data_IF_865098135339
#
_entry.id   IF_865098135339
#
_cell.length_a   1.000
_cell.length_b   1.000
_cell.length_c   1.000
_cell.angle_alpha   90.00
_cell.angle_beta   90.00
_cell.angle_gamma   90.00
#
_symmetry.space_group_name_H-M   'P 1'
#
loop_
_entity.id
_entity.type
_entity.pdbx_description
1 polymer ?
#
# COMPACT_ATOMS: atom_id res chain seq x y z
N UNK A 1 18.26 0.96 3.77
CA UNK A 1 17.96 -0.26 4.31
C UNK A 1 17.20 -0.62 5.10
N UNK A 2 16.23 -1.39 5.27
CA UNK A 2 15.65 -1.90 6.31
C UNK A 2 15.97 -2.74 7.79
N UNK A 3 16.13 -2.28 8.55
CA UNK A 3 17.15 -2.52 10.24
C UNK A 3 16.17 -3.62 11.38
N UNK A 4 16.10 -4.72 12.05
CA UNK A 4 16.05 -5.08 12.61
C UNK A 4 15.48 -4.07 14.30
N UNK A 5 14.47 -4.88 14.43
CA UNK A 5 14.06 -3.92 15.66
C UNK A 5 13.09 -2.52 15.59
N UNK A 6 12.96 -2.24 14.08
CA UNK A 6 12.26 -1.00 13.86
C UNK A 6 11.14 -1.56 12.95
N UNK A 7 9.94 -0.61 13.12
CA UNK A 7 8.41 -0.73 12.15
C UNK A 7 8.18 -0.22 10.88
N UNK A 8 8.24 -1.06 10.22
CA UNK A 8 7.59 -0.26 8.90
C UNK A 8 6.43 -0.83 7.69
N UNK A 9 5.83 -0.03 6.91
CA UNK A 9 4.72 -0.18 6.93
C UNK A 9 4.64 -0.68 5.22
N UNK A 10 3.86 -1.58 4.85
CA UNK A 10 4.65 -2.07 3.26
C UNK A 10 2.74 -1.82 3.06
N UNK A 11 2.62 -1.28 1.90
CA UNK A 11 1.64 -0.78 0.68
C UNK A 11 1.27 -1.64 -0.22
N UNK A 12 0.98 -2.27 -0.59
CA UNK A 12 -0.03 -3.24 -2.00
C UNK A 12 -0.91 -2.22 -3.00
N UNK A 13 -0.76 -1.23 -3.43
CA UNK A 13 -1.59 -0.98 -4.30
C UNK A 13 -2.44 -1.82 -5.57
N UNK A 14 -3.55 -1.73 -5.66
CA UNK A 14 -4.44 -2.32 -6.57
C UNK A 14 -5.33 -1.49 -7.39
N UNK A 15 -5.57 -2.13 -8.62
CA UNK A 15 -6.27 -1.13 -9.40
C UNK A 15 -6.98 -1.29 -10.70
N UNK A 16 -7.91 -1.38 -11.11
CA UNK A 16 -8.54 -1.70 -12.23
C UNK A 16 -8.40 -1.39 -13.76
N UNK A 17 -7.26 0.27 -13.36
CA UNK A 17 -6.73 0.60 -14.85
C UNK A 17 -5.30 -0.06 -14.62
N UNK A 18 -4.97 -1.20 -13.92
CA UNK A 18 -3.72 -1.67 -13.54
C UNK A 18 -3.75 -2.69 -15.19
N UNK A 19 -2.82 -3.45 -15.18
CA UNK A 19 -2.50 -4.15 -16.22
C UNK A 19 -1.96 -4.07 -17.51
N UNK A 20 -0.61 -3.29 -17.44
CA UNK A 20 0.34 -2.85 -18.07
C UNK A 20 0.52 -3.33 -19.28
N UNK A 21 0.41 -4.47 -19.14
CA UNK A 21 0.78 -5.61 -20.32
C UNK A 21 2.42 -5.88 -20.14
N UNK A 22 2.73 -5.47 -18.90
CA UNK A 22 4.29 -6.15 -18.69
C UNK A 22 3.84 -7.97 -17.98
N UNK A 23 4.57 -8.28 -18.21
CA UNK A 23 4.81 -9.47 -17.53
C UNK A 23 4.56 -9.93 -16.42
N UNK A 24 5.16 -9.20 -15.26
CA UNK A 24 4.68 -9.12 -13.70
C UNK A 24 4.06 -7.77 -13.82
N UNK A 25 3.32 -7.15 -13.38
CA UNK A 25 2.50 -6.19 -13.43
C UNK A 25 2.87 -4.96 -11.98
N UNK A 26 3.69 -5.41 -11.28
CA UNK A 26 4.63 -4.20 -10.33
C UNK A 26 5.00 -3.46 -11.06
N UNK A 27 4.71 -2.17 -10.64
CA UNK A 27 5.50 -1.11 -11.28
C UNK A 27 5.81 0.21 -10.20
N UNK A 28 7.04 1.19 -10.79
CA UNK A 28 7.25 2.28 -10.05
C UNK A 28 7.73 2.89 -10.95
N UNK A 29 6.91 4.28 -10.79
CA UNK A 29 6.41 4.74 -9.60
C UNK A 29 4.90 4.55 -9.48
N UNK A 30 4.30 4.61 -8.27
CA UNK A 30 2.33 4.19 -7.85
C UNK A 30 1.94 4.48 -9.42
N UNK A 31 2.03 5.69 -9.55
CA UNK A 31 0.71 6.61 -10.71
C UNK A 31 1.66 5.67 -12.04
N UNK A 32 2.22 5.15 -12.04
CA UNK A 32 2.20 4.30 -13.26
C UNK A 32 1.32 3.28 -13.77
N UNK A 33 2.20 2.35 -12.18
CA UNK A 33 0.77 1.23 -12.48
C UNK A 33 -0.82 1.23 -12.01
N UNK A 34 -1.16 2.25 -11.30
CA UNK A 34 -2.18 2.61 -10.73
C UNK A 34 -3.30 3.46 -11.65
N UNK A 35 -2.77 3.89 -12.70
CA UNK A 35 -3.28 4.69 -13.33
C UNK A 35 -3.17 4.05 -15.30
N UNK A 36 -2.66 3.24 -15.33
CA UNK A 36 -1.59 2.79 -16.77
C UNK A 36 -2.87 2.64 -17.99
N UNK A 37 -4.13 1.88 -17.64
CA UNK A 37 -5.02 2.24 -18.67
C UNK A 37 -5.76 2.94 -18.27
N UNK A 38 -5.83 4.25 -17.65
CA UNK A 38 -7.13 5.29 -17.18
C UNK A 38 -7.44 5.86 -18.71
N UNK A 39 -6.77 5.89 -19.44
CA UNK A 39 -7.66 6.79 -20.71
C UNK A 39 -7.70 5.93 -21.77
N UNK A 40 -8.38 4.66 -20.82
CA UNK A 40 -9.10 4.05 -22.02
C UNK A 40 -10.55 3.66 -21.45
N UNK A 41 -10.83 4.16 -20.20
CA UNK A 41 -12.16 4.17 -19.52
C UNK A 41 -13.41 5.37 -19.60
N UNK A 42 -14.11 5.45 -19.89
CA UNK A 42 -15.42 6.61 -19.98
C UNK A 42 -15.39 6.69 -18.46
N UNK A 43 -15.38 7.93 -18.55
CA UNK A 43 -14.85 8.68 -17.06
C UNK A 43 -14.11 8.24 -15.56
N UNK A 44 -12.74 7.60 -16.09
CA UNK A 44 -12.09 7.27 -15.43
C UNK A 44 -11.55 7.76 -13.69
N UNK A 45 -11.92 9.22 -14.01
CA UNK A 45 -11.94 9.95 -12.22
C UNK A 45 -13.36 9.74 -11.93
N UNK A 46 -14.51 9.55 -12.13
CA UNK A 46 -15.43 9.42 -10.88
C UNK A 46 -15.24 8.42 -10.06
N UNK A 47 -15.75 7.78 -9.14
CA UNK A 47 -15.78 6.92 -8.48
C UNK A 47 -14.70 6.51 -8.11
N UNK A 48 -13.63 6.85 -8.11
CA UNK A 48 -11.75 6.51 -7.98
C UNK A 48 -11.61 5.44 -6.78
N UNK A 49 -12.85 5.63 -5.65
CA UNK A 49 -12.67 5.25 -4.54
C UNK A 49 -13.40 3.42 -4.48
N UNK A 50 -13.84 3.35 -5.47
CA UNK A 50 -14.21 1.89 -6.12
C UNK A 50 -13.36 0.82 -6.86
N UNK A 51 -12.49 1.87 -7.97
CA UNK A 51 -11.45 1.59 -8.58
C UNK A 51 -10.41 1.58 -8.46
N UNK A 52 -10.09 2.46 -7.21
CA UNK A 52 -8.14 2.22 -6.74
C UNK A 52 -8.26 2.18 -5.57
N UNK A 53 -7.95 0.82 -4.70
CA UNK A 53 -7.83 0.56 -3.28
C UNK A 53 -6.06 0.08 -2.90
N UNK A 54 -5.63 0.46 -1.65
CA UNK A 54 -4.55 0.31 -1.44
C UNK A 54 -4.63 -0.66 -0.33
N UNK A 55 -3.98 -1.59 0.18
CA UNK A 55 -3.93 -2.48 1.26
C UNK A 55 -2.71 -2.01 2.07
N UNK A 56 -2.79 -2.19 3.28
CA UNK A 56 -1.61 -1.58 4.13
C UNK A 56 -0.92 -2.37 5.33
N UNK A 57 0.05 -3.01 5.77
CA UNK A 57 0.41 -3.42 6.82
C UNK A 57 1.63 -3.37 7.37
N UNK A 58 1.44 -3.10 8.92
CA UNK A 58 2.17 -2.35 9.74
C UNK A 58 3.18 -4.11 10.41
N UNK A 59 4.92 -3.75 9.79
CA UNK A 59 5.49 -5.09 10.58
C UNK A 59 6.81 -4.66 11.62
N UNK A 60 6.58 -5.29 12.65
CA UNK A 60 8.32 -4.83 13.37
C UNK A 60 9.27 -6.01 12.39
N UNK A 61 10.43 -5.51 12.21
CA UNK A 61 11.36 -6.42 11.83
C UNK A 61 12.45 -7.30 12.94
N UNK A 62 11.89 -8.51 13.33
CA UNK A 62 12.85 -9.33 13.83
C UNK A 62 13.23 -10.17 13.15
N UNK A 63 14.68 -10.92 13.81
CA UNK A 63 15.68 -11.59 13.19
C UNK A 63 15.49 -12.94 13.70
N UNK A 64 14.41 -13.40 13.34
CA UNK A 64 13.66 -14.61 14.06
C UNK A 64 12.97 -15.22 12.17
N UNK A 65 13.71 -16.38 11.86
CA UNK A 65 13.05 -17.24 10.59
C UNK A 65 11.86 -17.82 10.89
N UNK A 66 11.21 -18.06 11.89
CA UNK A 66 9.59 -18.59 12.59
C UNK A 66 8.79 -17.33 11.89
N UNK A 67 9.42 -15.73 11.81
CA UNK A 67 7.98 -15.41 10.97
C UNK A 67 8.67 -14.99 9.41
N UNK A 68 9.17 -16.37 9.17
CA UNK A 68 9.63 -15.49 7.66
C UNK A 68 8.42 -16.09 6.59
N UNK A 69 8.30 -14.96 5.90
CA UNK A 69 7.33 -14.87 4.51
C UNK A 69 8.04 -14.73 2.97
N UNK A 70 7.62 -15.70 2.48
CA UNK A 70 8.59 -15.51 0.93
C UNK A 70 7.90 -14.87 0.17
N UNK A 71 6.66 -14.39 -0.03
CA UNK A 71 5.74 -13.58 -0.91
C UNK A 71 5.30 -12.54 -0.67
N UNK A 72 6.13 -11.45 0.20
CA UNK A 72 5.48 -10.29 0.73
C UNK A 72 5.52 -9.53 -0.33
N UNK A 73 5.95 -9.32 -1.68
CA UNK A 73 5.41 -8.73 -2.95
C UNK A 73 4.02 -9.14 -3.59
N UNK A 74 3.59 -9.90 -3.48
CA UNK A 74 2.58 -10.61 -4.17
C UNK A 74 1.38 -9.89 -3.29
N UNK A 75 1.46 -9.28 -1.96
CA UNK A 75 -0.24 -8.99 -1.47
C UNK A 75 0.09 -8.96 0.17
N UNK A 76 -0.70 -8.70 0.52
CA UNK A 76 -1.25 -7.90 2.01
C UNK A 76 -1.03 -9.28 2.50
N UNK A 77 -0.65 -10.12 3.29
CA UNK A 77 -1.10 -11.52 4.47
C UNK A 77 -2.16 -11.37 4.58
N UNK A 78 -3.13 -12.36 4.59
CA UNK A 78 -4.38 -12.50 5.37
C UNK A 78 -4.69 -14.40 5.39
N UNK A 79 -3.48 -14.40 6.52
CA UNK A 79 -3.36 -16.02 7.10
C UNK A 79 -2.95 -15.52 8.80
N UNK A 80 -3.66 -16.14 9.38
CA UNK A 80 -3.48 -16.43 11.15
C UNK A 80 -4.28 -15.12 11.57
N UNK A 81 -3.62 -14.35 12.33
CA UNK A 81 -4.07 -12.94 12.43
C UNK A 81 -3.48 -11.78 11.90
N UNK A 82 -3.13 -12.01 10.80
CA UNK A 82 -2.92 -11.09 9.71
C UNK A 82 -4.06 -10.84 8.92
N UNK A 83 -4.49 -9.34 8.74
CA UNK A 83 -5.89 -8.87 7.89
C UNK A 83 -7.33 -8.93 8.28
N UNK A 84 -6.96 -9.57 9.99
CA UNK A 84 -8.42 -9.94 10.65
C UNK A 84 -9.02 -8.34 11.12
N UNK A 85 -8.12 -7.63 11.29
CA UNK A 85 -8.74 -6.03 11.87
C UNK A 85 -8.58 -5.28 11.41
N UNK A 86 -9.17 -4.28 10.65
CA UNK A 86 -9.23 -3.66 9.10
C UNK A 86 -9.91 -2.61 9.30
N UNK A 87 -9.20 -1.44 9.19
CA UNK A 87 -9.47 0.08 9.04
C UNK A 87 -10.25 0.49 7.49
N UNK A 88 -10.93 0.56 7.21
CA UNK A 88 -11.37 1.03 5.68
C UNK A 88 -11.67 3.00 5.75
N UNK A 89 -11.19 3.80 5.01
CA UNK A 89 -10.88 4.98 4.96
C UNK A 89 -10.67 5.07 3.29
N UNK A 90 -11.15 6.51 3.16
CA UNK A 90 -11.06 6.87 2.02
C UNK A 90 -10.46 8.05 1.87
N UNK A 91 -8.57 7.99 1.37
CA UNK A 91 -7.63 8.80 1.16
C UNK A 91 -7.17 9.41 0.16
N UNK A 92 -5.69 9.68 0.30
CA UNK A 92 -4.99 10.09 -1.04
C UNK A 92 -3.92 9.44 -1.73
N UNK A 93 -3.53 9.36 -2.84
CA UNK A 93 -2.40 8.52 -3.02
C UNK A 93 -1.15 8.97 -2.20
N UNK A 94 0.08 7.72 -1.59
CA UNK A 94 1.01 8.00 -0.83
C UNK A 94 2.12 8.37 -2.24
N UNK A 95 2.33 10.08 -2.16
CA UNK A 95 3.36 9.96 -3.05
C UNK A 95 3.96 11.38 -2.34
N UNK A 96 5.70 11.65 -2.53
CA UNK A 96 6.20 12.95 -2.00
C UNK A 96 6.03 14.39 -2.46
N UNK A 97 5.26 13.93 -3.82
CA UNK A 97 5.00 15.03 -4.55
C UNK A 97 3.70 15.84 -4.12
N UNK A 98 2.87 15.94 -3.18
CA UNK A 98 1.41 16.00 -2.47
C UNK A 98 1.62 16.53 -1.03
N UNK A 99 1.26 18.10 -1.19
CA UNK A 99 0.74 18.33 0.31
C UNK A 99 -0.70 18.47 0.90
N UNK A 100 -0.68 19.28 1.55
CA UNK A 100 -1.88 19.51 2.58
C UNK A 100 -2.99 20.79 1.64
N UNK A 101 -1.78 21.52 0.13
CA UNK A 101 -2.19 22.72 -0.31
C UNK A 101 -2.17 21.86 -1.56
N UNK A 102 -1.93 21.12 -2.16
CA UNK A 102 -2.13 20.54 -3.52
C UNK A 102 -2.42 18.66 -3.06
N UNK A 103 -3.81 18.88 -3.59
CA UNK A 103 -4.16 17.68 -3.51
C UNK A 103 -4.20 16.66 -4.21
N UNK A 104 -3.73 15.40 -3.98
CA UNK A 104 -3.65 14.59 -5.78
C UNK A 104 -5.51 14.64 -6.48
N UNK A 105 -5.06 15.26 -7.85
CA UNK A 105 -6.11 14.56 -8.76
C UNK A 105 -6.74 13.86 -8.73
N UNK A 106 -6.26 12.53 -8.18
CA UNK A 106 -6.69 10.84 -7.86
C UNK A 106 -6.88 10.63 -6.37
N UNK A 107 -8.63 11.25 -6.24
CA UNK A 107 -8.81 11.31 -5.06
C UNK A 107 -9.96 11.35 -5.10
N UNK A 108 -10.83 10.80 -4.15
CA UNK A 108 -10.62 10.18 -3.06
C UNK A 108 -10.26 8.61 -3.77
N UNK A 109 -9.30 7.56 -3.17
CA UNK A 109 -8.58 5.87 -3.50
C UNK A 109 -9.44 5.61 -1.92
N UNK A 110 -9.58 4.29 -2.02
CA UNK A 110 -10.14 3.28 -0.96
C UNK A 110 -8.69 2.96 -0.38
N UNK A 111 -8.47 3.33 0.93
CA UNK A 111 -7.30 2.35 2.10
C UNK A 111 -8.10 1.38 2.70
N UNK A 112 -7.18 0.49 2.87
CA UNK A 112 -7.55 -0.84 3.74
C UNK A 112 -6.29 -1.35 4.59
N UNK A 113 -6.34 -0.59 5.82
CA UNK A 113 -4.90 -0.49 6.27
C UNK A 113 -5.20 -1.50 7.61
N UNK A 114 -4.14 -2.53 7.85
CA UNK A 114 -4.52 -3.64 8.74
C UNK A 114 -4.15 -2.88 10.73
N UNK A 115 -4.88 -2.73 11.08
CA UNK A 115 -4.76 -1.74 12.62
C UNK A 115 -3.83 -2.94 13.36
N UNK A 116 -3.47 -3.73 13.07
CA UNK A 116 -2.49 -4.77 13.90
C UNK A 116 -0.82 -4.75 13.65
N UNK A 117 -0.32 -4.22 14.38
CA UNK A 117 1.15 -4.83 14.24
C UNK A 117 1.78 -5.92 14.29
N UNK A 118 2.35 -6.58 13.43
CA UNK A 118 2.64 -7.94 13.04
C UNK A 118 4.54 -7.81 13.31
N UNK A 119 5.11 -9.35 13.95
CA UNK A 119 6.16 -9.71 13.61
C UNK A 119 6.88 -10.29 11.97
N UNK A 120 8.01 -9.71 11.54
CA UNK A 120 8.20 -10.55 10.27
C UNK A 120 9.76 -10.65 10.65
N UNK A 121 9.97 -11.48 9.82
CA UNK A 121 11.59 -11.94 9.80
C UNK A 121 11.66 -10.89 8.52
N UNK A 122 13.07 -9.95 8.86
CA UNK A 122 14.13 -9.59 8.15
C UNK A 122 14.59 -10.19 6.50
N UNK A 123 14.57 -11.73 6.57
CA UNK A 123 14.71 -11.93 5.85
C UNK A 123 13.32 -12.28 4.33
N UNK A 124 12.28 -11.43 4.70
CA UNK A 124 11.26 -11.47 4.46
C UNK A 124 11.47 -10.35 3.66
N UNK A 125 12.09 -9.32 4.54
CA UNK A 125 11.97 -7.73 3.53
C UNK A 125 12.79 -8.23 2.42
N UNK A 126 14.19 -8.61 3.03
CA UNK A 126 15.07 -8.68 1.81
C UNK A 126 15.17 -9.42 0.44
N UNK A 127 13.71 -10.29 1.20
CA UNK A 127 13.35 -11.49 -0.10
C UNK A 127 12.39 -10.78 -0.91
N UNK A 128 11.70 -9.60 -0.38
CA UNK A 128 10.97 -8.68 -1.11
C UNK A 128 11.83 -7.92 -2.04
N UNK A 129 12.77 -7.22 -1.33
CA UNK A 129 13.92 -6.77 -2.20
C UNK A 129 14.33 -7.45 -3.49
N UNK A 130 14.61 -8.23 -2.76
CA UNK A 130 15.31 -9.04 -3.95
C UNK A 130 14.54 -9.68 -5.39
N UNK A 131 12.90 -9.91 -4.92
CA UNK A 131 12.14 -10.05 -5.75
C UNK A 131 11.62 -8.40 -6.77
N UNK A 132 11.47 -7.87 -6.03
CA UNK A 132 11.24 -6.20 -6.70
C UNK A 132 12.47 -5.98 -7.76
N UNK A 133 14.25 -6.08 -7.13
CA UNK A 133 15.07 -6.12 -8.19
C UNK A 133 14.76 -6.94 -9.62
N UNK A 134 14.05 -8.48 -9.57
CA UNK A 134 14.14 -9.23 -10.53
C UNK A 134 12.77 -8.38 -11.24
N UNK A 135 12.16 -7.84 -11.18
CA UNK A 135 11.18 -7.12 -11.97
C UNK A 135 11.39 -6.62 -13.04
N UNK A 136 10.98 -6.55 -14.08
CA UNK A 136 11.66 -6.22 -15.50
C UNK A 136 11.23 -4.56 -15.58
N UNK A 137 10.59 -4.11 -14.35
CA UNK A 137 10.89 -2.36 -14.55
C UNK A 137 11.48 -1.83 -13.38
N UNK A 138 12.09 -0.47 -13.35
CA UNK A 138 12.94 -0.13 -12.81
C UNK A 138 12.32 -0.07 -11.18
N UNK A 139 12.15 -0.63 -10.16
CA UNK A 139 11.66 -0.27 -8.48
C UNK A 139 12.45 0.14 -7.71
N UNK A 140 14.00 0.35 -8.36
CA UNK A 140 14.83 0.75 -7.39
C UNK A 140 14.71 1.89 -6.40
N UNK A 141 13.57 2.65 -6.73
CA UNK A 141 13.40 3.61 -5.78
C UNK A 141 12.65 3.24 -4.73
N UNK A 142 11.64 2.07 -4.36
CA UNK A 142 10.83 1.34 -3.37
C UNK A 142 11.83 0.43 -2.60
N UNK A 143 13.23 0.08 -2.98
CA UNK A 143 13.81 -1.15 -1.94
C UNK A 143 14.57 -0.14 -0.44
N UNK A 144 13.70 0.56 -0.48
CA UNK A 144 14.03 1.51 0.54
C UNK A 144 12.73 2.42 1.46
N UNK A 145 12.50 2.34 2.74
CA UNK A 145 11.75 2.91 3.56
C UNK A 145 11.27 4.30 3.33
N UNK A 146 10.41 4.62 2.40
CA UNK A 146 9.90 5.85 2.61
C UNK A 146 9.32 7.34 3.55
N UNK A 147 9.96 8.34 4.23
CA UNK A 147 9.58 8.53 4.91
C UNK A 147 7.74 8.52 5.55
N UNK A 148 7.89 8.03 7.13
CA UNK A 148 5.94 8.36 7.07
C UNK A 148 5.90 10.00 7.85
N UNK A 149 4.92 10.11 6.73
CA UNK A 149 3.97 11.04 6.87
C UNK A 149 3.51 11.56 8.17
N UNK A 150 2.98 12.29 9.17
CA UNK A 150 2.11 12.72 9.98
C UNK A 150 0.73 11.99 9.75
N UNK A 151 0.35 11.60 10.26
CA UNK A 151 -1.18 11.30 10.27
C UNK A 151 -1.63 12.33 10.02
N UNK A 152 -3.22 12.52 8.96
CA UNK A 152 -3.95 13.89 9.11
C UNK A 152 -4.84 13.51 10.44
N UNK A 153 -4.74 14.91 11.25
CA UNK A 153 -5.39 15.11 12.46
C UNK A 153 -6.85 14.35 12.55
N UNK A 154 -6.91 13.83 13.73
CA UNK A 154 -8.03 12.85 13.88
C UNK A 154 -9.14 13.87 13.79
N UNK A 155 -9.52 15.01 14.05
CA UNK A 155 -10.54 16.05 13.19
C UNK A 155 -10.86 16.18 12.12
N UNK A 156 -9.81 15.97 11.42
CA UNK A 156 -10.04 16.05 9.80
C UNK A 156 -10.19 14.33 9.22
N UNK A 157 -10.34 13.11 10.10
CA UNK A 157 -10.66 12.06 9.53
C UNK A 157 -12.14 11.95 9.06
N UNK A 158 -12.65 11.75 7.89
CA UNK A 158 -14.28 11.67 8.36
C UNK A 158 -14.17 10.18 8.89
N UNK A 159 -15.31 10.30 9.97
CA UNK A 159 -16.61 9.06 10.86
C UNK A 159 -17.20 8.98 9.67
N UNK A 160 -16.95 7.90 8.30
CA UNK A 160 -18.13 6.97 8.11
C UNK A 160 -18.70 6.20 8.95
N UNK A 161 -18.75 5.97 10.38
CA UNK A 161 -19.01 4.99 10.70
C UNK A 161 -20.56 5.48 10.59
N UNK A 162 -21.57 4.75 10.18
CA UNK A 162 -23.02 4.92 10.33
C UNK A 162 -23.08 4.37 11.93
N UNK A 163 -23.25 5.23 12.72
CA UNK A 163 -23.46 4.76 13.92
C UNK A 163 -24.95 4.18 14.39
N UNK A 164 -24.70 3.27 13.93
CA UNK A 164 -26.02 1.76 14.48
C UNK A 164 -25.91 1.71 15.69
N UNK A 165 -27.17 1.98 16.51
CA UNK A 165 -27.37 1.81 17.57
C UNK A 165 -28.90 2.29 17.54
N UNK A 166 -29.67 1.59 17.53
CA UNK A 166 -31.35 1.16 17.71
C UNK A 166 -32.67 2.33 17.79
#
# INVERSE_FOLDING_TARGET
GYKVGETYEAHWPHSIFGDCGTLNQYQSPFYDGVLCNVGLFEDPLSDLQTKVGVQAQVYTLVNDEDYFYPDLMKGMIVDGDMGKDMAYYTGSTTGTTRDNEVCSQYTPITWQVDRTCHLISASSFDKMCADMLSMRDDMSSDLYPHGSRELVDHDLTHDNHQTGRS
#
